data_IF_167651234893
#
_entry.id   IF_167651234893
#
_cell.length_a   1.000
_cell.length_b   1.000
_cell.length_c   1.000
_cell.angle_alpha   90.00
_cell.angle_beta   90.00
_cell.angle_gamma   90.00
#
_symmetry.space_group_name_H-M   'P 1'
#
loop_
_entity.id
_entity.type
_entity.pdbx_description
1 polymer ?
#
# COMPACT_ATOMS: atom_id res chain seq x y z
N UNK A 1 -9.62 -5.15 -2.49
CA UNK A 1 -10.18 -3.59 -3.04
C UNK A 1 -10.40 -2.80 -1.59
N UNK A 2 -9.60 -1.44 -2.27
CA UNK A 2 -10.64 0.04 -0.91
C UNK A 2 -10.34 0.13 0.15
N UNK A 3 -8.95 -0.87 0.48
CA UNK A 3 -8.41 -1.06 1.82
C UNK A 3 -7.35 0.22 1.91
N UNK A 4 -7.15 1.13 1.21
CA UNK A 4 -6.30 1.88 1.40
C UNK A 4 -5.08 2.06 1.01
N UNK A 5 -4.64 0.87 0.13
CA UNK A 5 -3.68 0.98 -0.15
C UNK A 5 -2.44 1.90 -0.83
N UNK A 6 -3.08 2.72 -1.58
CA UNK A 6 -2.68 3.60 -2.55
C UNK A 6 -2.61 5.08 -1.58
N UNK A 7 -3.72 5.16 -0.71
CA UNK A 7 -3.38 6.66 0.15
C UNK A 7 -2.34 6.43 1.27
N UNK A 8 -2.27 4.91 1.95
CA UNK A 8 -0.77 5.05 2.94
C UNK A 8 0.46 5.01 1.81
N UNK A 9 0.18 4.08 0.70
CA UNK A 9 1.85 4.36 -0.27
C UNK A 9 2.13 6.20 -0.30
N UNK A 10 0.72 7.01 -0.40
CA UNK A 10 1.11 8.16 -0.70
C UNK A 10 1.40 9.05 0.80
N UNK A 11 0.80 8.55 1.59
CA UNK A 11 1.54 9.34 2.82
C UNK A 11 2.61 8.84 3.01
N UNK A 12 3.05 7.55 3.05
CA UNK A 12 4.65 7.12 3.65
C UNK A 12 5.46 7.96 2.41
N UNK A 13 5.28 7.97 1.42
CA UNK A 13 6.29 8.54 0.20
C UNK A 13 6.09 10.19 0.44
N UNK A 14 5.26 11.13 0.73
CA UNK A 14 5.48 12.12 1.82
C UNK A 14 6.41 12.56 2.85
N UNK A 15 6.55 11.63 3.39
CA UNK A 15 7.09 11.54 5.05
C UNK A 15 8.66 11.47 4.56
N UNK A 16 8.83 10.23 4.16
CA UNK A 16 10.12 9.20 3.94
C UNK A 16 11.00 9.87 2.34
N UNK A 17 10.43 10.09 1.69
CA UNK A 17 11.34 10.86 0.72
C UNK A 17 10.74 12.30 0.08
N UNK A 18 11.87 12.59 -0.71
CA UNK A 18 12.00 14.40 -1.05
C UNK A 18 11.01 14.00 -2.49
N UNK A 19 11.41 13.12 -2.96
CA UNK A 19 10.16 13.30 -4.29
C UNK A 19 9.60 11.68 -4.29
N UNK A 20 8.62 11.72 -5.50
CA UNK A 20 7.71 10.86 -5.34
C UNK A 20 6.82 10.86 -6.66
N UNK A 21 6.68 9.44 -7.49
CA UNK A 21 6.31 9.13 -8.75
C UNK A 21 5.21 8.04 -8.79
N UNK A 22 4.60 8.15 -9.01
CA UNK A 22 3.54 7.05 -8.90
C UNK A 22 2.71 6.73 -10.68
N UNK A 23 2.91 5.28 -10.69
CA UNK A 23 2.34 5.05 -12.15
C UNK A 23 1.09 4.50 -11.91
N UNK A 24 -0.27 4.71 -12.48
CA UNK A 24 -0.72 3.45 -12.34
C UNK A 24 -1.26 3.31 -13.79
N UNK A 25 -1.10 1.65 -13.99
CA UNK A 25 -1.46 1.03 -15.01
C UNK A 25 -2.46 1.10 -15.97
N UNK A 26 -3.46 1.21 -15.36
CA UNK A 26 -5.08 1.44 -15.56
C UNK A 26 -5.58 2.96 -16.03
N UNK A 27 -4.73 3.83 -15.45
CA UNK A 27 -5.18 5.60 -15.71
C UNK A 27 -4.25 5.74 -15.99
N UNK A 28 -3.04 5.77 -16.58
CA UNK A 28 -1.90 6.21 -16.70
C UNK A 28 -1.86 5.34 -18.63
N UNK A 29 -2.54 5.96 -19.69
CA UNK A 29 -2.72 5.60 -20.60
C UNK A 29 -1.62 5.45 -21.25
N UNK A 30 -0.78 4.29 -21.30
CA UNK A 30 0.47 4.43 -22.57
C UNK A 30 1.77 4.16 -21.71
N UNK A 31 1.58 4.28 -20.30
CA UNK A 31 2.49 3.67 -19.30
C UNK A 31 3.38 2.28 -19.50
N UNK A 32 2.51 1.39 -20.30
CA UNK A 32 2.82 0.32 -20.36
C UNK A 32 4.20 0.08 -21.71
N UNK A 33 4.23 1.34 -22.13
CA UNK A 33 5.59 1.14 -23.29
C UNK A 33 6.97 2.08 -22.32
N UNK A 34 6.96 2.67 -21.01
CA UNK A 34 8.01 2.63 -20.20
C UNK A 34 8.73 1.09 -20.05
N UNK A 35 7.53 0.15 -20.29
CA UNK A 35 8.60 -1.02 -20.11
C UNK A 35 8.51 -1.66 -21.40
N UNK A 36 8.59 -1.81 -22.42
CA UNK A 36 8.82 -2.36 -23.64
C UNK A 36 9.98 -2.29 -24.41
N UNK A 37 10.53 -3.18 -24.96
CA UNK A 37 11.79 -3.69 -25.77
C UNK A 37 12.44 -4.06 -24.42
N UNK A 38 14.05 -3.35 -24.82
CA UNK A 38 15.04 -3.78 -23.15
C UNK A 38 14.56 -3.34 -21.93
N UNK A 39 14.62 -4.43 -20.65
CA UNK A 39 14.19 -4.43 -19.84
C UNK A 39 15.26 -4.04 -18.68
N UNK A 40 16.31 -3.11 -19.52
CA UNK A 40 17.35 -2.84 -18.15
C UNK A 40 17.37 -1.63 -17.60
N UNK A 41 17.72 -1.46 -16.65
CA UNK A 41 17.18 -0.08 -15.40
C UNK A 41 17.11 0.83 -16.46
N UNK A 42 18.10 1.36 -16.83
CA UNK A 42 18.71 2.93 -17.61
C UNK A 42 17.76 2.99 -18.46
N UNK A 43 17.34 2.13 -19.69
CA UNK A 43 16.39 2.37 -20.45
C UNK A 43 15.40 2.83 -19.65
N UNK A 44 15.02 1.69 -18.84
CA UNK A 44 13.44 2.13 -18.28
C UNK A 44 13.28 3.56 -17.60
N UNK A 45 14.45 4.06 -16.56
CA UNK A 45 14.50 5.23 -16.01
C UNK A 45 14.40 6.29 -16.71
N UNK A 46 15.45 6.17 -17.77
CA UNK A 46 15.20 7.10 -19.20
C UNK A 46 13.73 7.26 -19.98
N UNK A 47 13.00 6.33 -19.84
CA UNK A 47 11.59 6.19 -20.58
C UNK A 47 10.79 6.84 -19.46
N UNK A 48 10.97 6.43 -18.05
CA UNK A 48 10.11 6.58 -16.99
C UNK A 48 10.15 8.96 -16.73
N UNK A 49 11.42 9.10 -17.06
CA UNK A 49 11.83 10.69 -16.39
C UNK A 49 10.95 11.15 -18.08
N UNK A 50 11.05 10.50 -19.18
CA UNK A 50 10.59 11.39 -20.15
C UNK A 50 8.73 11.53 -20.58
N UNK A 51 8.26 9.83 -19.79
CA UNK A 51 6.92 9.70 -19.64
C UNK A 51 6.74 10.86 -18.21
N UNK A 52 7.31 11.24 -17.31
CA UNK A 52 6.13 12.32 -16.23
C UNK A 52 7.07 13.61 -16.93
N UNK A 53 7.75 13.59 -17.23
CA UNK A 53 8.48 15.03 -17.54
C UNK A 53 8.87 15.69 -16.04
N UNK A 54 9.65 14.35 -15.50
CA UNK A 54 10.52 15.02 -14.13
C UNK A 54 11.51 14.10 -13.98
N UNK A 55 12.48 14.92 -13.83
CA UNK A 55 14.06 14.52 -13.37
C UNK A 55 14.16 13.54 -12.03
N UNK A 56 14.47 12.29 -12.19
CA UNK A 56 15.10 11.45 -10.84
C UNK A 56 15.74 11.78 -10.33
N UNK A 57 15.83 11.77 -8.51
CA UNK A 57 16.45 12.06 -8.09
C UNK A 57 17.43 10.82 -7.43
N UNK A 58 18.02 10.09 -7.87
CA UNK A 58 18.89 8.98 -6.90
C UNK A 58 19.06 9.03 -5.65
N UNK A 59 18.63 7.63 -4.91
CA UNK A 59 18.47 7.65 -3.18
C UNK A 59 17.25 8.77 -2.80
N UNK A 60 16.38 9.65 -3.39
CA UNK A 60 15.28 10.49 -2.73
C UNK A 60 13.97 10.22 -3.37
N UNK A 61 14.17 9.53 -4.18
CA UNK A 61 13.05 9.43 -5.15
C UNK A 61 12.37 8.12 -4.89
N UNK A 62 11.07 7.85 -4.43
CA UNK A 62 10.18 6.52 -4.54
C UNK A 62 9.35 6.62 -5.50
N UNK A 63 9.47 5.85 -6.45
CA UNK A 63 8.86 4.95 -7.25
C UNK A 63 7.55 3.97 -6.98
N UNK A 64 6.39 4.44 -7.37
CA UNK A 64 5.44 3.30 -7.17
C UNK A 64 4.83 3.09 -8.44
N UNK A 65 4.81 1.69 -8.53
CA UNK A 65 4.17 1.00 -9.76
C UNK A 65 2.50 0.41 -9.23
N UNK A 66 1.29 1.16 -9.46
CA UNK A 66 0.22 1.16 -8.72
C UNK A 66 -0.69 0.13 -9.86
N UNK A 67 -1.62 -0.85 -9.41
CA UNK A 67 -2.14 -1.62 -10.39
C UNK A 67 -1.07 -2.58 -11.70
N UNK A 68 0.02 -2.99 -10.86
CA UNK A 68 1.31 -3.59 -11.52
C UNK A 68 0.68 -5.15 -12.41
N UNK A 69 -0.25 -5.61 -11.93
CA UNK A 69 -0.52 -6.94 -12.84
C UNK A 69 -1.18 -6.34 -14.39
N UNK A 70 -1.32 -5.42 -14.87
CA UNK A 70 -1.32 -4.74 -15.93
C UNK A 70 -0.78 -5.08 -17.21
N UNK A 71 0.36 -4.92 -16.33
CA UNK A 71 1.87 -4.61 -16.99
C UNK A 71 2.87 -5.61 -16.42
N UNK A 72 2.53 -6.49 -17.52
CA UNK A 72 3.50 -7.90 -16.70
C UNK A 72 4.87 -8.01 -17.17
N UNK A 73 5.36 -6.83 -18.10
CA UNK A 73 6.73 -6.66 -18.31
C UNK A 73 7.13 -5.60 -17.13
N UNK A 74 6.46 -4.68 -16.33
CA UNK A 74 6.85 -4.00 -15.25
C UNK A 74 7.17 -4.86 -14.36
N UNK A 75 6.54 -5.98 -14.29
CA UNK A 75 6.82 -7.20 -12.61
C UNK A 75 8.29 -7.56 -13.00
N UNK A 76 8.32 -7.99 -14.31
CA UNK A 76 9.29 -8.49 -14.89
C UNK A 76 10.70 -7.68 -14.66
N UNK A 77 10.42 -6.64 -14.78
CA UNK A 77 11.72 -5.56 -14.94
C UNK A 77 12.01 -5.22 -13.19
N UNK A 78 11.55 -5.44 -12.37
CA UNK A 78 11.82 -5.18 -11.04
C UNK A 78 12.86 -5.72 -10.89
N UNK A 79 13.35 -7.01 -10.69
CA UNK A 79 14.36 -7.17 -10.03
C UNK A 79 15.86 -6.12 -11.08
N UNK A 80 15.99 -6.10 -12.19
CA UNK A 80 16.91 -5.32 -12.53
C UNK A 80 16.73 -3.86 -12.18
N UNK A 81 15.68 -2.97 -11.97
CA UNK A 81 15.95 -2.13 -10.97
C UNK A 81 15.95 -2.10 -9.67
N UNK A 82 15.56 -3.18 -8.76
CA UNK A 82 16.57 -3.46 -7.65
C UNK A 82 17.76 -3.15 -7.99
N UNK A 83 18.30 -4.06 -8.50
CA UNK A 83 19.62 -4.32 -8.65
C UNK A 83 20.28 -3.58 -8.92
N UNK A 84 19.70 -2.34 -9.91
CA UNK A 84 20.74 -0.91 -10.04
C UNK A 84 20.79 -0.51 -8.86
N UNK A 85 19.83 -0.28 -7.75
CA UNK A 85 20.08 0.72 -6.69
C UNK A 85 19.48 2.18 -6.28
N UNK A 86 19.53 2.24 -7.84
CA UNK A 86 19.85 3.90 -7.31
C UNK A 86 18.04 4.39 -6.76
N UNK A 87 17.03 3.91 -6.65
CA UNK A 87 15.68 4.37 -6.68
C UNK A 87 15.09 3.22 -5.70
N UNK A 88 14.13 3.73 -4.77
CA UNK A 88 13.31 2.06 -4.20
C UNK A 88 11.90 2.05 -4.93
N UNK A 89 11.15 1.14 -4.90
CA UNK A 89 10.36 0.89 -5.43
C UNK A 89 9.08 0.14 -4.26
N UNK A 90 7.83 0.52 -4.69
CA UNK A 90 6.87 0.67 -3.87
C UNK A 90 6.10 -0.10 -5.32
N UNK A 91 5.16 -1.22 -5.36
CA UNK A 91 4.32 -2.19 -6.17
C UNK A 91 3.01 -2.46 -5.31
N UNK A 92 1.95 -2.02 -6.21
CA UNK A 92 0.40 -2.68 -5.14
C UNK A 92 -0.53 -3.34 -6.80
N UNK A 93 -1.26 -4.02 -6.42
CA UNK A 93 -2.18 -4.43 -6.85
C UNK A 93 -3.07 -5.56 -6.06
N UNK A 94 -4.43 -5.53 -6.91
CA UNK A 94 -5.66 -6.15 -6.03
C UNK A 94 -5.17 -7.47 -6.30
N UNK A 95 -4.88 -8.45 -7.32
CA UNK A 95 -4.70 -9.79 -6.94
C UNK A 95 -3.05 -10.92 -7.30
N UNK A 96 -2.24 -9.50 -6.62
CA UNK A 96 -0.33 -9.75 -6.88
C UNK A 96 -0.51 -11.30 -6.29
N UNK A 97 -1.50 -12.19 -5.68
CA UNK A 97 -1.37 -13.72 -5.25
C UNK A 97 -1.88 -14.44 -5.90
N UNK A 98 -2.65 -13.83 -7.14
CA UNK A 98 -3.39 -15.18 -7.58
C UNK A 98 -3.11 -15.27 -8.97
N UNK A 99 -3.03 -13.74 -9.58
CA UNK A 99 -2.41 -14.22 -11.39
C UNK A 99 -0.48 -14.31 -11.15
N UNK A 100 -0.26 -15.09 -9.96
CA UNK A 100 1.05 -15.80 -9.92
C UNK A 100 1.44 -16.46 -11.03
N UNK A 101 0.72 -17.37 -11.54
CA UNK A 101 0.83 -18.30 -12.80
C UNK A 101 1.21 -17.44 -14.05
N UNK A 102 0.89 -16.42 -14.28
CA UNK A 102 0.74 -16.02 -15.63
C UNK A 102 2.39 -15.08 -15.98
N UNK A 103 3.25 -14.77 -14.75
CA UNK A 103 4.23 -13.97 -15.27
C UNK A 103 5.34 -14.55 -15.06
N UNK A 104 6.22 -14.46 -16.46
CA UNK A 104 7.00 -15.80 -17.06
C UNK A 104 8.53 -15.28 -15.32
N UNK A 105 8.75 -14.33 -15.17
CA UNK A 105 9.91 -14.48 -13.96
C UNK A 105 9.33 -13.62 -12.69
N UNK A 106 9.87 -14.30 -11.63
CA UNK A 106 9.28 -13.19 -10.47
C UNK A 106 10.88 -13.06 -9.81
N UNK A 107 10.68 -11.77 -9.23
CA UNK A 107 11.75 -11.08 -8.51
C UNK A 107 12.04 -11.63 -7.31
N UNK A 108 12.13 -12.89 -6.96
CA UNK A 108 12.61 -14.07 -5.87
C UNK A 108 13.77 -13.57 -5.10
N UNK A 109 13.59 -13.04 -3.72
CA UNK A 109 14.66 -12.48 -3.26
C UNK A 109 15.06 -10.88 -3.65
N UNK A 110 14.31 -10.35 -4.19
CA UNK A 110 14.33 -8.82 -4.74
C UNK A 110 13.20 -8.25 -4.20
N UNK A 111 12.42 -8.92 -3.52
CA UNK A 111 10.99 -8.11 -2.90
C UNK A 111 10.07 -8.73 -1.70
N UNK A 112 9.61 -7.93 -0.97
CA UNK A 112 8.60 -8.43 0.37
C UNK A 112 7.41 -7.91 0.19
N UNK A 113 6.62 -9.07 0.35
CA UNK A 113 5.24 -8.86 -0.24
C UNK A 113 4.63 -8.87 1.85
N UNK A 114 4.33 -7.44 1.26
CA UNK A 114 3.22 -7.00 2.28
C UNK A 114 1.66 -7.13 2.02
N UNK A 115 0.69 -7.62 3.29
CA UNK A 115 -0.60 -8.32 2.94
C UNK A 115 -1.01 -7.16 3.61
N UNK A 116 -1.84 -6.24 2.78
CA UNK A 116 -2.78 -5.30 3.62
C UNK A 116 -4.09 -5.72 3.68
N UNK A 117 -4.40 -5.66 5.01
CA UNK A 117 -6.43 -6.20 4.77
C UNK A 117 -7.15 -4.80 5.43
N UNK A 118 -8.34 -4.75 5.52
CA UNK A 118 -9.06 -3.96 5.94
C UNK A 118 -8.98 -3.52 7.37
N UNK A 119 -9.33 -2.43 7.89
CA UNK A 119 -9.64 -2.36 9.52
C UNK A 119 -9.75 -2.97 10.72
N UNK A 120 -8.75 -3.72 11.23
CA UNK A 120 -9.53 -4.48 12.69
C UNK A 120 -10.72 -3.49 13.29
N UNK A 121 -11.26 -4.10 14.40
CA UNK A 121 -11.89 -3.07 15.48
C UNK A 121 -11.04 -2.28 16.18
N UNK A 122 -10.33 -2.27 16.27
CA UNK A 122 -9.10 -1.41 17.07
C UNK A 122 -8.82 -0.21 16.23
N UNK A 123 -8.80 -0.35 14.91
CA UNK A 123 -8.17 0.25 14.16
C UNK A 123 -9.55 1.17 13.76
N UNK A 124 -10.44 0.57 13.35
CA UNK A 124 -11.99 1.33 13.57
C UNK A 124 -12.15 1.84 14.17
N UNK A 125 -12.17 1.76 15.60
CA UNK A 125 -12.58 2.19 16.78
C UNK A 125 -11.31 3.83 16.99
N UNK A 126 -10.28 3.57 16.50
CA UNK A 126 -9.57 4.86 16.70
C UNK A 126 -9.31 6.08 15.23
N UNK A 127 -9.85 5.17 14.72
CA UNK A 127 -10.57 6.23 13.40
C UNK A 127 -11.40 6.83 13.60
N UNK A 128 -12.39 6.32 14.17
CA UNK A 128 -13.71 6.87 14.35
C UNK A 128 -13.99 8.05 16.01
N UNK A 129 -11.86 8.32 16.31
CA UNK A 129 -11.72 8.95 17.77
C UNK A 129 -11.85 8.95 18.76
N UNK A 130 -11.93 7.17 19.22
CA UNK A 130 -11.76 6.51 20.41
C UNK A 130 -10.13 6.60 20.88
N UNK A 131 -9.88 7.20 21.87
CA UNK A 131 -8.47 7.47 22.75
C UNK A 131 -7.75 6.70 23.31
N UNK A 132 -6.16 6.53 22.79
CA UNK A 132 -5.32 5.81 23.00
C UNK A 132 -5.57 5.16 24.58
N UNK A 133 -6.14 5.57 25.49
CA UNK A 133 -6.29 5.85 27.23
C UNK A 133 -7.64 4.81 27.46
N UNK A 134 -8.91 4.82 26.51
CA UNK A 134 -9.38 3.90 26.17
C UNK A 134 -9.16 2.88 26.19
N UNK A 135 -8.71 2.79 25.11
CA UNK A 135 -8.08 1.49 24.42
C UNK A 135 -7.17 0.65 25.30
N UNK A 136 -6.27 0.89 26.31
CA UNK A 136 -5.67 0.75 27.26
C UNK A 136 -6.16 0.37 28.32
N UNK A 137 -7.68 0.76 28.64
CA UNK A 137 -8.85 0.96 29.60
C UNK A 137 -9.22 -0.49 29.86
N UNK A 138 -9.82 -0.86 28.20
CA UNK A 138 -10.10 -2.15 27.16
C UNK A 138 -9.16 -3.10 27.98
N UNK A 139 -8.04 -2.73 27.52
CA UNK A 139 -6.86 -3.80 27.45
C UNK A 139 -6.72 -4.45 28.66
N UNK A 140 -6.60 -3.09 29.87
CA UNK A 140 -6.36 -3.49 31.48
C UNK A 140 -7.30 -4.28 32.12
N UNK A 141 -8.52 -3.96 31.57
CA UNK A 141 -9.74 -4.62 32.14
C UNK A 141 -10.04 -6.28 31.59
N UNK A 142 -9.54 -6.33 30.43
CA UNK A 142 -9.33 -7.69 29.97
C UNK A 142 -8.21 -8.46 30.75
N UNK A 143 -6.94 -8.19 30.71
CA UNK A 143 -6.21 -8.85 31.89
C UNK A 143 -6.26 -9.49 33.12
N UNK A 144 -6.93 -8.39 33.28
CA UNK A 144 -7.48 -8.47 34.80
C UNK A 144 -8.81 -9.44 35.24
N UNK A 145 -9.27 -9.20 34.01
CA UNK A 145 -10.60 -9.92 33.85
C UNK A 145 -12.05 -9.18 34.75
N UNK A 146 -11.48 -7.73 34.60
CA UNK A 146 -12.81 -6.92 35.70
C UNK A 146 -13.34 -6.44 34.52
N UNK A 147 -14.72 -6.31 35.36
CA UNK A 147 -15.46 -5.53 34.12
C UNK A 147 -15.53 -4.12 33.23
N UNK A 148 -15.65 -3.99 32.12
CA UNK A 148 -15.45 -2.49 31.60
C UNK A 148 -16.48 -1.40 32.17
N UNK A 149 -16.23 -0.16 32.70
CA UNK A 149 -16.82 0.91 33.07
C UNK A 149 -18.25 1.23 31.63
N UNK A 150 -19.45 1.02 32.65
CA UNK A 150 -20.75 0.56 32.05
C UNK A 150 -20.91 2.11 30.43
N UNK A 151 -20.56 2.87 31.07
CA UNK A 151 -20.63 4.05 29.58
C UNK A 151 -20.27 3.70 28.46
N UNK A 152 -18.61 3.53 29.02
CA UNK A 152 -17.47 2.68 27.97
C UNK A 152 -17.91 1.37 27.35
N UNK A 153 -18.76 0.87 27.80
CA UNK A 153 -18.99 -0.94 27.37
C UNK A 153 -20.27 -0.67 26.32
N UNK A 154 -21.56 0.81 26.86
CA UNK A 154 -22.38 0.76 25.77
C UNK A 154 -22.07 1.61 25.01
N UNK A 155 -20.85 2.68 25.07
CA UNK A 155 -20.83 3.17 23.73
C UNK A 155 -19.62 2.43 23.05
N UNK A 156 -18.76 1.75 23.10
CA UNK A 156 -18.16 0.30 22.07
C UNK A 156 -18.99 -0.52 21.73
N UNK A 157 -20.24 -1.06 22.49
CA UNK A 157 -21.11 -1.93 22.02
C UNK A 157 -21.89 -1.00 20.64
N UNK A 158 -22.06 -0.02 20.73
CA UNK A 158 -22.75 0.64 19.92
C UNK A 158 -21.99 0.92 18.15
N UNK A 159 -20.37 1.05 18.31
CA UNK A 159 -19.24 1.36 17.43
C UNK A 159 -19.39 0.03 16.94
N UNK A 160 -19.24 -1.08 17.94
CA UNK A 160 -18.99 -2.61 17.22
C UNK A 160 -20.35 -3.08 16.34
N UNK A 161 -21.26 -2.91 16.87
CA UNK A 161 -22.52 -2.67 16.42
C UNK A 161 -22.63 -2.61 14.66
N UNK A 162 -22.17 -1.26 14.54
CA UNK A 162 -22.02 0.40 13.30
C UNK A 162 -20.70 -0.90 12.63
N UNK A 163 -19.71 -1.26 13.25
CA UNK A 163 -18.52 -2.22 12.63
C UNK A 163 -18.91 -3.40 11.85
N UNK A 164 -19.86 -3.92 12.39
CA UNK A 164 -20.27 -5.21 11.97
C UNK A 164 -20.74 -5.04 10.73
N UNK A 165 -21.77 -4.30 10.50
CA UNK A 165 -22.47 -3.57 9.39
C UNK A 165 -21.30 -2.84 8.59
N UNK A 166 -20.87 -1.94 8.61
CA UNK A 166 -20.02 -1.42 7.99
C UNK A 166 -19.12 -1.75 7.13
N UNK A 167 -18.27 -2.96 8.31
CA UNK A 167 -17.18 -3.66 8.43
C UNK A 167 -15.57 -2.69 8.37
N UNK A 168 -14.62 -2.82 7.93
CA UNK A 168 -13.26 -2.28 8.16
C UNK A 168 -12.68 -1.62 6.46
N UNK A 169 -13.92 -1.46 5.96
CA UNK A 169 -13.03 -0.62 4.44
C UNK A 169 -13.22 1.19 5.04
N UNK A 170 -12.32 1.47 4.44
CA UNK A 170 -11.70 3.13 4.93
C UNK A 170 -12.38 3.93 4.68
N UNK A 171 -12.94 4.04 3.02
CA UNK A 171 -14.24 4.74 2.48
C UNK A 171 -15.75 4.70 3.25
N UNK A 172 -15.72 4.43 4.36
CA UNK A 172 -17.31 4.12 5.06
C UNK A 172 -17.03 4.20 6.40
N UNK A 173 -15.48 4.34 6.91
CA UNK A 173 -15.29 5.14 8.48
C UNK A 173 -14.86 6.41 8.29
#
# INVERSE_FOLDING_TARGET
RQIGKTTIIREFAKEQYEHFVEINFILDKGAEKIFEGKLDANTIIENLTAFKMKELEPGKTLIFLDEIQECPNARCAIKFLVEDGRFDYIESGSLLGVRYKEVPSYAVGFEEIVYMYPMNFKEYLTANGVQESTLKTLQICYEKHEAVPKVMHETLLKLFATYIVVGGMPDVV
#
